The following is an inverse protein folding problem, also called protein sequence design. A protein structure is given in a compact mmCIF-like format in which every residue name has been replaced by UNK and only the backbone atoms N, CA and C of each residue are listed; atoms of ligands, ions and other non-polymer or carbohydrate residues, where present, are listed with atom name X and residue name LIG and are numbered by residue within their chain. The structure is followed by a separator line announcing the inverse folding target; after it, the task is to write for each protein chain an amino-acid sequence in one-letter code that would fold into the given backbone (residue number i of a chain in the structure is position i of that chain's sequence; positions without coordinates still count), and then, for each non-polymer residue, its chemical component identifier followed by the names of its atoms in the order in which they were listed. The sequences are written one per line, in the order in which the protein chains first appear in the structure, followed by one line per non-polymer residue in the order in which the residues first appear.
data_IF_096063676197
#
_entry.id   IF_096063676197
#
_cell.length_a   1.000
_cell.length_b   1.000
_cell.length_c   1.000
_cell.angle_alpha   90.00
_cell.angle_beta   90.00
_cell.angle_gamma   90.00
#
_symmetry.space_group_name_H-M   'P 1'
#
loop_
_entity.id
_entity.type
_entity.pdbx_description
1 polymer ?
#
# COMPACT_ATOMS: atom_id res chain seq x y z
N UNK A 1 -4.10 -12.38 -14.93
CA UNK A 1 -3.63 -11.07 -15.14
C UNK A 1 -3.98 -10.17 -16.12
N UNK A 2 -4.43 -8.89 -16.36
CA UNK A 2 -4.18 -8.20 -17.00
C UNK A 2 -3.00 -7.64 -18.22
N UNK A 3 -2.76 -7.67 -18.80
CA UNK A 3 -1.51 -6.33 -19.29
C UNK A 3 -0.51 -5.78 -18.76
N UNK A 4 -2.20 -4.81 -17.83
CA UNK A 4 -1.41 -3.49 -17.37
C UNK A 4 -0.77 -4.28 -15.87
N UNK A 5 -1.20 -5.24 -15.47
CA UNK A 5 -0.75 -6.00 -14.33
C UNK A 5 1.01 -6.59 -14.35
N UNK A 6 1.27 -7.21 -15.61
CA UNK A 6 2.43 -7.49 -15.43
C UNK A 6 3.12 -6.38 -16.01
N UNK A 7 2.72 -5.74 -16.56
CA UNK A 7 3.79 -3.80 -16.93
C UNK A 7 4.18 -3.23 -15.57
N UNK A 8 3.44 -3.27 -15.01
CA UNK A 8 3.52 -3.08 -13.24
C UNK A 8 4.15 -3.67 -12.34
N UNK A 9 4.23 -4.97 -12.48
CA UNK A 9 4.87 -5.91 -11.63
C UNK A 9 6.15 -5.53 -12.05
N UNK A 10 6.95 -5.55 -13.90
CA UNK A 10 8.23 -5.42 -14.07
C UNK A 10 8.73 -4.30 -13.57
N UNK A 11 7.76 -3.29 -13.89
CA UNK A 11 8.01 -1.95 -13.12
C UNK A 11 8.78 -2.10 -12.08
N UNK A 12 7.94 -2.51 -10.97
CA UNK A 12 8.12 -2.54 -9.39
C UNK A 12 9.55 -3.48 -9.41
N UNK A 13 9.34 -4.37 -9.98
CA UNK A 13 10.69 -5.52 -9.51
C UNK A 13 11.83 -4.59 -9.95
N UNK A 14 12.18 -4.17 -11.08
CA UNK A 14 13.48 -3.36 -12.07
C UNK A 14 13.45 -2.32 -11.17
N UNK A 15 12.44 -1.33 -10.05
CA UNK A 15 12.89 -0.66 -9.55
C UNK A 15 12.97 -0.92 -8.19
N UNK A 16 13.06 -2.03 -7.38
CA UNK A 16 13.12 -2.42 -6.30
C UNK A 16 14.41 -2.33 -5.37
N UNK A 17 15.99 -1.96 -6.32
CA UNK A 17 16.99 -1.98 -5.79
C UNK A 17 17.11 -0.06 -5.22
N UNK A 18 16.25 1.04 -5.68
CA UNK A 18 16.19 2.41 -5.38
C UNK A 18 14.81 2.76 -5.32
N UNK A 19 14.04 2.01 -5.01
CA UNK A 19 12.67 2.15 -4.81
C UNK A 19 12.33 3.15 -3.37
N UNK A 20 13.51 3.29 -3.04
CA UNK A 20 13.05 3.91 -1.29
C UNK A 20 13.55 5.58 -1.50
N UNK A 21 14.40 5.89 -2.62
CA UNK A 21 14.55 7.04 -2.75
C UNK A 21 13.36 7.86 -2.51
N UNK A 22 11.73 7.38 -3.04
CA UNK A 22 10.62 8.05 -2.71
C UNK A 22 10.54 8.59 -1.59
N UNK A 23 10.79 7.80 -0.70
CA UNK A 23 11.15 8.39 1.08
C UNK A 23 11.90 9.41 1.62
N UNK A 24 12.97 9.21 0.69
CA UNK A 24 14.15 10.52 1.57
C UNK A 24 14.17 11.97 0.64
N UNK A 25 13.20 12.06 -0.21
CA UNK A 25 13.21 13.64 -0.81
C UNK A 25 12.34 14.26 0.77
N UNK A 26 12.89 15.50 0.06
CA UNK A 26 13.16 16.90 1.59
C UNK A 26 11.73 16.97 1.60
N UNK A 27 10.74 16.94 0.30
CA UNK A 27 9.61 17.96 0.96
C UNK A 27 9.00 16.71 1.54
N UNK A 28 9.07 15.54 1.45
CA UNK A 28 8.56 14.44 2.61
C UNK A 28 8.75 14.11 3.71
N UNK A 29 9.72 14.84 4.35
CA UNK A 29 10.26 14.43 5.54
C UNK A 29 9.27 14.60 6.60
N UNK A 30 8.80 15.87 6.52
CA UNK A 30 7.40 16.08 8.01
C UNK A 30 6.40 15.16 7.77
N UNK A 31 5.88 14.73 6.76
CA UNK A 31 5.07 13.37 6.54
C UNK A 31 5.66 12.06 6.77
N UNK A 32 6.61 11.93 6.43
CA UNK A 32 7.80 10.43 6.56
C UNK A 32 7.61 10.23 8.12
N UNK A 33 8.22 11.27 8.79
CA UNK A 33 8.43 11.64 10.30
C UNK A 33 7.41 11.08 11.07
N UNK A 34 6.38 11.98 10.58
CA UNK A 34 4.92 11.90 11.14
C UNK A 34 4.52 10.17 11.08
N UNK A 35 4.44 9.78 9.58
CA UNK A 35 4.02 8.44 9.47
C UNK A 35 4.66 7.15 10.65
N UNK A 36 6.43 7.52 9.96
CA UNK A 36 6.60 6.53 11.20
C UNK A 36 6.80 6.18 12.64
N UNK A 37 5.95 7.05 12.78
CA UNK A 37 5.54 7.44 14.46
C UNK A 37 4.01 6.64 14.68
N UNK A 38 3.44 7.58 13.69
CA UNK A 38 2.13 7.00 13.96
C UNK A 38 1.85 5.92 13.58
N UNK A 39 2.02 5.22 12.54
CA UNK A 39 1.61 3.81 11.95
C UNK A 39 1.94 2.46 12.78
N UNK A 40 3.31 2.88 13.42
CA UNK A 40 3.28 1.60 14.99
C UNK A 40 2.42 1.92 15.86
N UNK A 41 2.28 3.09 16.46
CA UNK A 41 1.12 3.01 17.61
C UNK A 41 -0.52 2.65 17.57
N UNK A 42 -0.19 3.11 16.00
CA UNK A 42 -2.20 2.97 15.61
C UNK A 42 -2.30 1.18 15.41
N UNK A 43 -0.88 0.15 15.33
CA UNK A 43 -1.24 -0.99 15.16
C UNK A 43 -0.41 -1.74 16.18
N UNK A 44 -0.17 -1.09 17.46
CA UNK A 44 0.75 -1.32 18.28
C UNK A 44 -0.08 -2.48 18.76
N UNK A 45 0.97 -4.15 19.21
CA UNK A 45 0.18 -4.98 20.12
C UNK A 45 -0.91 -5.76 19.40
N UNK A 46 -0.90 -5.29 17.86
CA UNK A 46 -2.38 -6.27 16.99
C UNK A 46 -1.44 -7.34 16.33
N UNK A 47 -2.02 -8.41 16.06
CA UNK A 47 -1.27 -9.31 14.77
C UNK A 47 -1.73 -8.38 13.51
N UNK A 48 -0.96 -7.94 12.94
CA UNK A 48 -1.23 -7.33 11.38
C UNK A 48 -1.22 -7.79 10.08
N UNK A 49 -1.40 -7.53 9.00
CA UNK A 49 -1.41 -8.10 7.93
C UNK A 49 -0.96 -7.00 7.21
N UNK A 50 0.34 -6.98 6.18
CA UNK A 50 0.79 -5.91 5.36
C UNK A 50 0.41 -6.38 4.10
N UNK A 51 0.03 -5.86 3.15
CA UNK A 51 -0.33 -5.83 1.94
C UNK A 51 0.51 -5.18 0.86
N UNK A 52 1.10 -5.57 0.05
CA UNK A 52 1.95 -5.26 -0.98
C UNK A 52 2.82 -4.28 -0.65
N UNK A 53 3.81 -4.98 0.57
CA UNK A 53 4.94 -4.52 1.66
C UNK A 53 6.11 -4.05 0.96
N UNK A 54 6.40 -4.60 -0.62
CA UNK A 54 7.58 -4.00 -0.98
C UNK A 54 8.87 -4.13 -0.79
N UNK A 55 9.38 -2.95 -0.56
CA UNK A 55 10.89 -3.17 -0.28
C UNK A 55 10.93 -3.33 1.75
N UNK A 56 9.70 -3.26 2.05
CA UNK A 56 9.65 -3.59 3.71
C UNK A 56 9.77 -2.03 3.92
N UNK A 57 10.26 -0.79 3.57
CA UNK A 57 10.28 0.32 4.41
C UNK A 57 9.60 0.81 5.22
N UNK A 58 7.95 0.16 5.21
CA UNK A 58 7.20 0.51 5.94
C UNK A 58 7.36 -0.64 7.27
N UNK A 59 7.24 -1.92 6.25
CA UNK A 59 7.66 -3.10 7.61
C UNK A 59 8.19 -3.02 8.56
N UNK A 60 9.65 -2.21 8.28
CA UNK A 60 10.53 -2.09 9.56
C UNK A 60 10.20 -1.24 10.59
N UNK A 61 9.08 -0.25 10.58
CA UNK A 61 8.57 0.77 11.59
C UNK A 61 7.93 -0.18 11.89
N UNK A 62 6.59 -0.93 11.30
CA UNK A 62 5.51 -1.29 12.14
C UNK A 62 6.09 -2.81 12.96
N UNK A 63 6.63 -3.36 12.10
CA UNK A 63 7.37 -4.65 13.15
C UNK A 63 7.43 -4.84 14.30
N UNK A 64 7.89 -3.90 15.25
CA UNK A 64 8.57 -3.83 16.20
C UNK A 64 7.41 -3.38 17.23
N UNK A 65 6.44 -2.75 16.80
CA UNK A 65 5.49 -2.72 17.77
C UNK A 65 4.27 -3.16 17.70
N UNK A 66 4.38 -4.05 16.23
CA UNK A 66 2.62 -5.04 16.01
C UNK A 66 3.49 -6.47 17.08
N UNK A 67 2.02 -7.11 17.38
CA UNK A 67 2.10 -8.36 18.05
C UNK A 67 3.33 -9.42 17.44
N UNK A 68 2.78 -9.46 16.05
CA UNK A 68 3.01 -10.13 14.93
C UNK A 68 2.81 -9.38 13.45
N UNK A 69 3.56 -9.97 12.39
CA UNK A 69 3.37 -8.81 11.23
C UNK A 69 3.98 -10.15 10.32
N UNK A 70 2.34 -10.15 9.24
CA UNK A 70 2.31 -11.01 8.41
C UNK A 70 2.56 -10.06 7.06
N UNK A 71 3.61 -10.28 5.91
CA UNK A 71 3.49 -9.07 5.21
C UNK A 71 3.85 -9.86 3.53
N UNK A 72 3.24 -9.67 2.73
CA UNK A 72 2.92 -10.22 1.47
C UNK A 72 3.17 -9.10 0.14
N UNK A 73 3.82 -9.47 -0.68
CA UNK A 73 3.68 -8.75 -1.89
C UNK A 73 3.92 -9.75 -3.44
N UNK A 74 3.54 -9.35 -4.49
CA UNK A 74 3.51 -9.92 -5.56
C UNK A 74 4.95 -10.44 -6.24
N UNK A 75 5.52 -9.58 -5.83
CA UNK A 75 6.98 -9.56 -6.36
C UNK A 75 8.23 -10.41 -5.53
N UNK A 76 8.95 -11.41 -5.67
CA UNK A 76 10.29 -11.73 -4.96
C UNK A 76 11.12 -10.78 -5.19
N UNK A 77 11.30 -10.20 -6.20
CA UNK A 77 12.49 -8.85 -6.23
C UNK A 77 12.15 -8.19 -4.60
N UNK A 78 11.39 -7.30 -4.51
CA UNK A 78 11.43 -6.17 -3.63
C UNK A 78 10.92 -7.43 -1.98
N UNK A 79 10.81 -8.48 -1.88
CA UNK A 79 10.68 -9.53 -0.38
C UNK A 79 11.80 -9.39 -0.67
N UNK A 80 12.85 -9.60 -1.58
CA UNK A 80 14.32 -9.80 -1.22
C UNK A 80 14.91 -8.67 -0.19
N UNK A 81 14.65 -7.50 -0.46
CA UNK A 81 14.58 -6.22 0.41
C UNK A 81 14.57 -6.23 1.62
N UNK A 82 13.16 -6.46 1.80
CA UNK A 82 12.40 -6.20 2.47
C UNK A 82 12.78 -7.49 3.59
N UNK A 83 13.14 -8.87 3.49
CA UNK A 83 14.22 -9.84 4.54
C UNK A 83 15.21 -9.38 4.90
N UNK A 84 15.91 -8.13 4.79
CA UNK A 84 17.33 -8.24 4.82
C UNK A 84 17.14 -6.82 5.83
N UNK A 85 15.88 -5.88 6.23
CA UNK A 85 15.47 -4.66 6.92
C UNK A 85 15.46 -5.07 8.30
N UNK A 86 16.61 -4.11 8.92
CA UNK A 86 16.58 -4.35 10.35
C UNK A 86 15.24 -4.20 11.04
N UNK A 87 14.79 -4.97 11.79
CA UNK A 87 13.19 -4.89 13.08
C UNK A 87 12.47 -6.11 12.02
N UNK A 88 12.94 -6.36 10.61
CA UNK A 88 11.94 -7.11 10.22
C UNK A 88 12.12 -9.00 10.63
N UNK A 89 13.04 -9.28 11.56
CA UNK A 89 13.81 -10.55 11.73
C UNK A 89 12.39 -11.01 12.23
N UNK A 90 11.29 -11.15 12.83
CA UNK A 90 10.02 -11.89 13.14
C UNK A 90 9.07 -11.76 12.34
N UNK A 91 9.25 -11.14 10.64
CA UNK A 91 8.16 -10.87 10.11
C UNK A 91 7.84 -12.40 9.28
N UNK A 92 6.72 -12.97 8.94
CA UNK A 92 6.47 -13.98 7.92
C UNK A 92 5.82 -12.83 6.69
N UNK A 93 7.21 -13.32 5.38
CA UNK A 93 7.13 -12.44 4.60
C UNK A 93 6.46 -13.67 3.07
N UNK A 94 5.55 -13.26 2.45
CA UNK A 94 5.00 -14.36 1.67
C UNK A 94 4.80 -13.93 0.14
N UNK A 95 5.08 -14.77 -0.85
CA UNK A 95 4.63 -14.02 -2.34
C UNK A 95 3.24 -13.90 -2.51
N UNK A 96 2.36 -13.21 -2.52
CA UNK A 96 1.15 -13.66 -2.73
C UNK A 96 0.69 -12.24 -3.40
N UNK A 97 -0.36 -12.83 -4.23
CA UNK A 97 -1.46 -11.58 -4.81
C UNK A 97 -2.36 -11.30 -3.74
N UNK A 98 -2.26 -9.85 -4.17
CA UNK A 98 -3.39 -8.81 -3.08
C UNK A 98 -4.93 -9.15 -3.01
N UNK A 99 -4.90 -9.91 -4.63
CA UNK A 99 -6.17 -10.09 -5.02
C UNK A 99 -7.08 -11.67 -4.37
N UNK A 100 -5.77 -12.19 -3.99
CA UNK A 100 -6.40 -13.74 -4.03
C UNK A 100 -5.68 -14.22 -2.82
N UNK A 101 -6.02 -13.18 -1.87
CA UNK A 101 -5.52 -13.77 0.06
C UNK A 101 -6.10 -14.91 0.22
N UNK A 102 -5.04 -15.80 0.84
CA UNK A 102 -6.12 -17.29 1.26
C UNK A 102 -6.17 -16.69 2.84
N UNK A 103 -7.20 -17.75 3.11
CA UNK A 103 -7.74 -17.91 4.23
C UNK A 103 -6.49 -18.84 5.22
N UNK A 104 -6.03 -19.16 4.91
CA UNK A 104 -4.27 -20.09 5.70
C UNK A 104 -3.38 -19.40 6.53
N UNK A 105 -3.33 -17.45 5.90
CA UNK A 105 -2.80 -16.86 6.32
C UNK A 105 -2.80 -16.62 7.24
N UNK A 106 -4.50 -16.40 7.99
CA UNK A 106 -4.92 -16.29 9.35
C UNK A 106 -5.95 -15.43 9.59
N UNK A 107 -6.23 -14.83 10.63
CA UNK A 107 -7.02 -13.76 11.27
C UNK A 107 -6.20 -12.77 11.91
N UNK A 108 -6.69 -11.63 11.44
CA UNK A 108 -5.79 -10.55 11.66
C UNK A 108 -6.70 -9.34 12.56
N UNK A 109 -5.63 -8.70 13.47
CA UNK A 109 -6.70 -7.77 14.22
C UNK A 109 -5.79 -6.59 13.50
N UNK A 110 -5.71 -6.11 12.89
CA UNK A 110 -4.98 -5.05 12.19
C UNK A 110 -4.22 -5.38 10.81
N UNK A 111 -4.77 -4.32 9.56
CA UNK A 111 -4.06 -3.94 8.07
C UNK A 111 -3.46 -3.03 8.17
N UNK A 112 -2.55 -3.28 7.07
CA UNK A 112 -1.84 -2.14 6.27
C UNK A 112 -1.59 -1.82 4.73
N UNK A 113 -1.89 -1.04 4.04
CA UNK A 113 -1.06 -1.33 2.47
C UNK A 113 -1.06 0.26 2.57
N UNK A 114 0.51 0.04 2.39
CA UNK A 114 0.97 1.75 2.04
C UNK A 114 1.72 1.54 0.43
N UNK A 115 1.22 2.71 -0.39
CA UNK A 115 1.59 3.16 -1.85
C UNK A 115 1.05 2.11 -2.88
N UNK A 116 -0.46 1.54 -2.46
CA UNK A 116 -0.90 0.10 -2.80
C UNK A 116 -2.39 0.48 -3.66
N UNK A 117 -3.07 1.50 -2.96
CA UNK A 117 -4.64 1.54 -3.61
C UNK A 117 -4.80 2.29 -4.63
N UNK A 118 -3.80 2.94 -4.89
CA UNK A 118 -4.07 3.91 -6.24
C UNK A 118 -3.19 3.33 -7.14
N UNK A 119 -3.08 1.45 -7.06
CA UNK A 119 -2.68 0.85 -7.91
C UNK A 119 -3.69 0.15 -7.64
N UNK A 120 -5.15 -0.30 -7.70
CA UNK A 120 -5.87 -1.27 -7.44
C UNK A 120 -6.86 -0.17 -8.53
N UNK A 121 -7.24 -0.87 -9.63
CA UNK A 121 -8.41 -0.19 -10.73
C UNK A 121 -9.41 0.09 -10.10
N UNK A 122 -10.41 1.24 -10.42
CA UNK A 122 -11.27 1.23 -9.59
C UNK A 122 -12.36 0.36 -9.43
N UNK A 123 -12.98 -0.18 -10.44
CA UNK A 123 -14.04 -1.18 -10.53
C UNK A 123 -13.50 -2.48 -9.92
N UNK A 124 -12.09 -2.97 -9.27
CA UNK A 124 -11.95 -3.84 -8.37
C UNK A 124 -11.33 -3.42 -6.84
N UNK A 125 -11.78 -2.31 -6.57
CA UNK A 125 -11.62 -1.47 -5.34
C UNK A 125 -12.37 -2.28 -4.23
N UNK A 126 -13.90 -2.79 -4.68
CA UNK A 126 -14.50 -3.52 -3.88
C UNK A 126 -14.28 -5.23 -3.72
N UNK A 127 -13.87 -5.41 -4.34
CA UNK A 127 -13.46 -6.70 -4.37
C UNK A 127 -11.84 -6.81 -3.28
N UNK A 128 -11.03 -5.95 -3.70
CA UNK A 128 -9.64 -6.20 -2.68
C UNK A 128 -10.07 -5.85 -1.58
N UNK A 129 -11.49 -5.20 -0.92
CA UNK A 129 -11.64 -4.75 0.15
C UNK A 129 -12.35 -5.76 0.90
N UNK A 130 -12.85 -6.41 0.25
CA UNK A 130 -13.82 -7.58 0.46
C UNK A 130 -12.49 -8.57 0.76
N UNK A 131 -11.81 -9.12 -0.16
CA UNK A 131 -10.56 -10.37 -0.13
C UNK A 131 -10.06 -9.79 1.41
N UNK A 132 -9.58 -8.62 1.81
CA UNK A 132 -8.91 -8.20 2.60
C UNK A 132 -9.74 -8.39 4.03
N UNK A 133 -10.48 -7.79 4.11
CA UNK A 133 -11.91 -7.79 5.14
C UNK A 133 -11.96 -9.34 5.51
N UNK A 134 -12.20 -10.29 4.65
CA UNK A 134 -12.57 -11.73 5.10
C UNK A 134 -11.44 -12.46 5.77
N UNK A 135 -9.99 -11.68 6.09
CA UNK A 135 -9.13 -12.18 7.31
C UNK A 135 -8.94 -11.43 8.09
N UNK A 136 -10.33 -10.39 8.39
CA UNK A 136 -9.77 -9.47 9.46
C UNK A 136 -10.38 -10.17 10.66
N UNK A 137 -10.60 -10.11 12.17
CA UNK A 137 -10.91 -10.18 12.91
C UNK A 137 -12.23 -8.69 13.48
N UNK A 138 -13.39 -8.82 13.99
CA UNK A 138 -14.09 -7.94 14.45
C UNK A 138 -13.53 -6.52 14.95
N UNK A 139 -13.61 -5.59 15.36
CA UNK A 139 -12.71 -4.20 15.52
C UNK A 139 -11.82 -4.71 15.07
N UNK A 140 -11.28 -5.11 13.81
CA UNK A 140 -9.75 -4.59 13.22
C UNK A 140 -9.53 -3.46 12.80
N UNK A 141 -8.53 -3.07 12.80
CA UNK A 141 -7.98 -1.45 12.25
C UNK A 141 -7.02 -1.80 11.31
N UNK A 142 -7.82 -0.86 9.82
CA UNK A 142 -7.11 -1.09 8.68
C UNK A 142 -6.63 0.59 8.15
N UNK A 143 -5.36 0.95 8.14
CA UNK A 143 -4.99 2.08 7.50
C UNK A 143 -4.42 1.56 5.72
N UNK A 144 -5.05 2.48 5.25
CA UNK A 144 -4.42 2.96 3.65
C UNK A 144 -3.83 3.82 3.93
N UNK A 145 -2.12 4.06 3.09
CA UNK A 145 -1.72 5.19 3.31
C UNK A 145 -1.26 5.19 1.70
N UNK A 146 -1.72 6.21 0.94
CA UNK A 146 -1.07 6.50 -0.74
C UNK A 146 -0.12 8.23 -0.85
N UNK A 147 0.21 8.32 -1.93
CA UNK A 147 0.09 9.81 -2.37
C UNK A 147 -1.13 10.43 -2.67
N UNK A 148 -0.69 11.81 -2.29
CA UNK A 148 -2.20 12.86 -2.82
C UNK A 148 -1.73 13.10 -4.56
N UNK A 149 -2.44 14.21 -4.77
CA UNK A 149 -2.15 15.06 -6.14
C UNK A 149 -1.22 15.53 -6.31
N UNK A 150 -0.63 15.79 -5.38
CA UNK A 150 0.95 16.83 -5.26
C UNK A 150 1.95 15.88 -5.88
N UNK A 151 1.71 14.47 -6.07
CA UNK A 151 2.38 14.14 -6.66
C UNK A 151 2.74 14.01 -8.40
N UNK A 152 1.58 14.93 -8.35
CA UNK A 152 1.04 15.27 -10.14
C UNK A 152 2.29 16.23 -10.90
N UNK A 153 2.59 16.54 -9.73
CA UNK A 153 3.73 17.66 -10.14
C UNK A 153 4.76 16.76 -10.98
N UNK A 154 5.35 16.26 -10.19
CA UNK A 154 6.57 14.72 -10.42
C UNK A 154 5.99 14.00 -12.14
N UNK A 155 5.05 13.30 -11.93
CA UNK A 155 4.20 12.52 -12.76
C UNK A 155 2.87 13.18 -13.09
N UNK A 156 2.43 13.76 -13.98
CA UNK A 156 1.28 13.69 -14.36
C UNK A 156 0.91 12.79 -15.21
N UNK A 157 -0.59 12.77 -15.26
CA UNK A 157 -1.78 11.76 -15.66
C UNK A 157 -1.61 11.69 -17.36
N UNK A 158 -0.54 10.72 -17.85
CA UNK A 158 -0.72 10.58 -19.27
C UNK A 158 -1.87 9.84 -20.06
N UNK A 159 -2.71 9.05 -19.37
CA UNK A 159 -3.80 8.82 -20.14
C UNK A 159 -4.85 8.33 -18.53
N UNK A 160 -6.48 8.32 -19.44
CA UNK A 160 -7.68 7.82 -18.47
C UNK A 160 -8.25 6.91 -19.40
N UNK A 161 -8.34 5.64 -18.94
CA UNK A 161 -9.09 4.66 -19.87
C UNK A 161 -11.05 4.77 -19.26
N UNK A 162 -11.51 4.02 -20.26
CA UNK A 162 -12.92 4.40 -20.06
C UNK A 162 -13.67 4.14 -18.86
N UNK A 163 -12.83 3.19 -17.80
CA UNK A 163 -13.27 2.82 -16.02
C UNK A 163 -12.80 3.35 -15.31
N UNK A 164 -12.61 4.86 -15.78
CA UNK A 164 -11.80 6.24 -15.15
C UNK A 164 -10.71 6.06 -14.40
N UNK A 165 -9.89 5.14 -14.83
CA UNK A 165 -8.47 4.55 -14.55
C UNK A 165 -8.10 5.53 -14.97
N UNK A 166 -6.78 5.25 -14.14
CA UNK A 166 -5.90 7.17 -14.71
C UNK A 166 -3.99 6.04 -14.62
N UNK A 167 -3.52 6.38 -15.45
CA UNK A 167 -1.79 6.73 -15.85
C UNK A 167 -1.17 7.22 -16.10
N UNK A 168 0.27 6.72 -15.55
CA UNK A 168 1.16 7.54 -15.87
C UNK A 168 1.98 6.77 -16.46
N UNK A 169 3.22 7.74 -17.25
CA UNK A 169 4.57 7.42 -18.17
C UNK A 169 5.68 7.73 -16.85
N UNK A 170 6.04 6.23 -16.57
CA UNK A 170 7.17 6.02 -15.39
C UNK A 170 8.61 5.65 -16.57
N UNK A 171 9.84 6.58 -16.25
CA UNK A 171 10.90 6.07 -16.94
C UNK A 171 11.78 5.01 -15.47
N UNK A 172 12.48 4.49 -15.80
CA UNK A 172 13.13 3.87 -14.94
C UNK A 172 14.87 3.86 -15.66
N UNK A 173 15.70 3.96 -14.62
CA UNK A 173 17.23 4.03 -15.00
C UNK A 173 18.08 4.04 -16.27
N UNK A 174 17.36 3.01 -17.04
CA UNK A 174 17.72 2.13 -18.06
C UNK A 174 17.37 2.81 -19.09
N UNK A 175 16.51 3.98 -18.98
CA UNK A 175 15.86 4.57 -20.04
C UNK A 175 14.50 4.40 -20.61
N UNK A 176 14.20 3.25 -20.39
CA UNK A 176 12.59 2.16 -20.30
C UNK A 176 11.82 2.82 -19.77
N UNK A 177 10.34 3.16 -20.59
CA UNK A 177 8.96 4.02 -19.95
C UNK A 177 8.03 3.23 -20.07
N UNK A 178 7.27 3.07 -18.67
CA UNK A 178 6.21 2.11 -18.58
C UNK A 178 4.94 2.83 -18.12
N UNK A 179 4.29 2.21 -18.68
CA UNK A 179 2.90 2.75 -18.43
C UNK A 179 2.13 2.27 -16.95
N UNK A 180 2.14 2.90 -16.33
CA UNK A 180 1.93 2.46 -14.75
C UNK A 180 0.46 3.24 -14.39
N UNK A 181 -0.52 2.07 -13.44
CA UNK A 181 -1.72 2.69 -13.11
C UNK A 181 -1.55 3.63 -11.50
N UNK A 182 -2.06 4.37 -11.70
CA UNK A 182 -2.10 5.29 -10.87
C UNK A 182 -3.49 6.44 -10.58
N UNK A 183 -4.48 5.55 -9.77
CA UNK A 183 -5.39 6.25 -9.25
C UNK A 183 -5.29 7.49 -7.85
N UNK A 184 -6.25 8.71 -7.99
CA UNK A 184 -5.96 9.35 -6.68
C UNK A 184 -7.35 9.32 -6.41
N UNK A 185 -7.67 8.56 -5.41
CA UNK A 185 -9.11 8.81 -4.73
C UNK A 185 -9.52 9.85 -3.50
N UNK A 186 -10.51 10.61 -4.12
CA UNK A 186 -11.17 11.31 -3.31
C UNK A 186 -11.55 11.02 -1.86
N UNK A 187 -11.58 12.07 -0.62
CA UNK A 187 -12.21 11.30 0.36
C UNK A 187 -13.21 10.73 0.45
N UNK A 188 -14.34 11.60 -0.27
CA UNK A 188 -15.71 11.12 -0.47
C UNK A 188 -15.64 10.02 -1.11
N UNK A 189 -15.09 9.79 -2.06
CA UNK A 189 -15.22 8.28 -3.05
C UNK A 189 -14.38 7.15 -1.97
N UNK A 190 -13.66 7.37 -0.86
CA UNK A 190 -13.17 6.49 -0.01
C UNK A 190 -14.27 6.08 0.99
N UNK A 191 -14.64 7.46 1.63
CA UNK A 191 -15.69 7.39 2.54
C UNK A 191 -17.16 6.37 1.99
N UNK A 192 -17.17 5.96 0.54
CA UNK A 192 -18.38 5.59 0.44
C UNK A 192 -18.25 4.10 -0.03
N UNK A 193 -16.84 4.36 -0.35
CA UNK A 193 -16.61 2.66 -0.18
C UNK A 193 -16.58 1.84 1.20
N UNK A 194 -16.01 2.61 1.93
CA UNK A 194 -16.10 1.97 3.30
C UNK A 194 -17.38 1.97 4.64
N UNK A 195 -18.11 3.39 3.91
CA UNK A 195 -20.06 3.52 4.78
C UNK A 195 -20.43 2.05 5.33
N UNK A 196 -20.47 1.11 3.89
CA UNK A 196 -21.41 -0.30 4.43
C UNK A 196 -20.93 -1.09 5.51
N UNK A 197 -19.45 -0.89 5.59
CA UNK A 197 -18.39 -1.84 6.34
C UNK A 197 -18.11 -1.41 7.61
N UNK A 198 -17.42 -0.07 8.10
CA UNK A 198 -16.63 0.13 8.72
C UNK A 198 -18.00 0.64 10.06
N UNK A 199 -17.17 0.89 11.09
CA UNK A 199 -17.98 1.67 12.55
C UNK A 199 -17.14 2.78 12.45
N UNK A 200 -16.09 3.15 12.04
CA UNK A 200 -15.40 4.51 12.30
C UNK A 200 -14.58 4.80 10.83
N UNK A 201 -14.70 5.93 10.41
CA UNK A 201 -13.51 6.25 9.50
C UNK A 201 -12.71 7.74 9.29
N UNK A 202 -11.65 7.63 9.49
CA UNK A 202 -10.55 8.84 9.61
C UNK A 202 -10.35 9.26 8.36
N UNK A 203 -10.00 10.23 7.44
CA UNK A 203 -9.29 10.66 7.11
C UNK A 203 -8.14 11.52 7.30
N UNK A 204 -7.44 11.57 6.79
CA UNK A 204 -6.25 12.70 7.06
C UNK A 204 -5.09 13.07 5.50
N UNK A 205 -5.16 13.93 5.52
CA UNK A 205 -4.48 15.01 4.18
C UNK A 205 -3.39 15.34 4.62
N UNK A 206 -2.19 14.59 4.64
CA UNK A 206 -0.91 15.07 4.65
C UNK A 206 -0.67 16.12 3.19
N UNK A 207 0.76 16.67 3.42
CA UNK A 207 1.15 17.16 2.18
C UNK A 207 1.13 16.70 1.10
N UNK A 208 2.33 15.11 1.56
CA UNK A 208 2.42 14.53 0.45
C UNK A 208 1.54 13.06 0.10
N UNK A 209 0.74 12.84 1.49
CA UNK A 209 -0.20 11.63 0.96
C UNK A 209 -1.58 11.93 1.86
N UNK A 210 -2.28 10.82 1.49
CA UNK A 210 -3.32 10.91 2.54
C UNK A 210 -3.00 9.60 3.39
N UNK A 211 -4.00 9.57 4.16
CA UNK A 211 -4.14 8.72 5.29
C UNK A 211 -5.18 8.51 5.43
N UNK A 212 -5.84 7.45 5.49
CA UNK A 212 -7.14 6.70 5.66
C UNK A 212 -7.08 5.56 6.66
N UNK A 213 -7.82 5.66 7.92
CA UNK A 213 -7.72 4.60 9.20
C UNK A 213 -9.43 4.28 9.38
N UNK A 214 -9.72 2.88 9.19
CA UNK A 214 -11.08 2.66 9.75
C UNK A 214 -11.34 1.25 10.75
N UNK A 215 -12.03 1.03 11.23
CA UNK A 215 -12.41 -0.07 11.77
C UNK A 215 -13.71 -0.76 11.50
N UNK A 216 -13.70 -1.87 11.70
CA UNK A 216 -14.69 -2.99 11.43
C UNK A 216 -15.36 -3.66 12.26
#
# INVERSE_FOLDING_TARGET
MSLNSVEMLAYYAARAPYYDAVYSKPERREDIAFLTTHLPERLRGRTVLEIACGTGYWTQHIAPAAKQLVATDLSAEPLGFARLRPGTEGVAFHQIDAYALPARLGSFGGAFAGLWFSHVPVQARGRFLAGLHALLQPGARVLLLDNNEVQLRDFPIAETDTNGDTFQQRSLQDGSVHRVLKNFPTETELRALLEPVAKTIRYQQLQNFWLLEYEI
#
